data_IF_983596545272
#
_entry.id   IF_983596545272
#
_cell.length_a   1.000
_cell.length_b   1.000
_cell.length_c   1.000
_cell.angle_alpha   90.00
_cell.angle_beta   90.00
_cell.angle_gamma   90.00
#
_symmetry.space_group_name_H-M   'P 1'
#
loop_
_entity.id
_entity.type
_entity.pdbx_description
1 polymer ?
#
# COMPACT_ATOMS: atom_id res chain seq x y z
N UNK A 1 -13.32 -22.80 -12.35
CA UNK A 1 -13.38 -22.73 -11.21
C UNK A 1 -13.63 -21.23 -10.88
N UNK A 2 -13.94 -21.68 -9.56
CA UNK A 2 -15.29 -20.76 -8.74
C UNK A 2 -14.33 -19.34 -8.72
N UNK A 3 -15.15 -17.92 -8.54
CA UNK A 3 -14.84 -16.69 -8.25
C UNK A 3 -14.14 -16.44 -7.53
N UNK A 4 -12.61 -16.46 -7.39
CA UNK A 4 -11.76 -15.94 -6.42
C UNK A 4 -11.04 -14.67 -6.72
N UNK A 5 -12.81 -13.94 -6.64
CA UNK A 5 -12.65 -12.15 -6.41
C UNK A 5 -12.48 -12.54 -4.55
N UNK A 6 -11.30 -13.26 -4.13
CA UNK A 6 -10.39 -12.86 -2.83
C UNK A 6 -10.29 -11.28 -3.05
N UNK A 7 -11.04 -10.59 -1.93
CA UNK A 7 -11.10 -9.14 -2.34
C UNK A 7 -9.36 -8.36 -2.10
N UNK A 8 -9.16 -8.00 -3.54
CA UNK A 8 -8.04 -7.58 -3.64
C UNK A 8 -7.03 -6.75 -2.47
N UNK A 9 -7.91 -5.86 -2.17
CA UNK A 9 -7.78 -5.06 -1.10
C UNK A 9 -7.64 -5.69 0.53
N UNK A 10 -8.17 -6.66 0.66
CA UNK A 10 -8.02 -7.64 1.84
C UNK A 10 -7.02 -8.39 1.43
N UNK A 11 -6.72 -8.71 0.89
CA UNK A 11 -5.09 -9.17 0.83
C UNK A 11 -3.48 -8.47 0.95
N UNK A 12 -4.05 -7.49 0.06
CA UNK A 12 -3.21 -6.59 -0.30
C UNK A 12 -3.15 -5.61 1.02
N UNK A 13 -3.94 -5.46 1.84
CA UNK A 13 -4.27 -4.44 3.10
C UNK A 13 -3.14 -5.29 4.08
N UNK A 14 -3.02 -6.33 4.32
CA UNK A 14 -1.86 -7.11 5.22
C UNK A 14 -0.70 -7.06 4.48
N UNK A 15 0.31 -7.21 3.52
CA UNK A 15 1.45 -6.74 2.79
C UNK A 15 1.73 -5.15 3.18
N UNK A 16 0.70 -4.03 2.78
CA UNK A 16 0.95 -2.51 2.61
C UNK A 16 0.87 -2.28 4.10
N UNK A 17 1.02 -3.00 5.02
CA UNK A 17 1.24 -2.85 6.92
C UNK A 17 2.24 -3.31 7.35
N UNK A 18 2.32 -4.32 6.79
CA UNK A 18 4.20 -5.00 6.96
C UNK A 18 5.08 -4.05 6.19
N UNK A 19 4.64 -3.72 5.07
CA UNK A 19 5.78 -2.77 4.82
C UNK A 19 5.32 -1.22 5.20
N UNK A 20 4.55 -0.77 5.54
CA UNK A 20 4.74 0.51 6.62
C UNK A 20 5.27 -0.09 8.01
N UNK A 21 5.33 -1.02 8.42
CA UNK A 21 6.53 -1.45 9.55
C UNK A 21 7.76 -1.30 9.21
N UNK A 22 7.92 -1.91 7.90
CA UNK A 22 9.32 -2.06 7.85
C UNK A 22 9.89 -0.74 7.22
N UNK A 23 8.97 0.42 6.92
CA UNK A 23 9.60 1.82 6.72
C UNK A 23 9.91 2.13 7.82
N UNK A 24 9.64 2.39 8.87
CA UNK A 24 10.08 2.83 10.06
C UNK A 24 11.48 2.16 10.80
N UNK A 25 11.79 1.20 9.72
CA UNK A 25 12.69 0.35 10.48
C UNK A 25 14.02 0.77 9.45
N UNK A 26 15.21 0.99 10.03
CA UNK A 26 16.40 1.57 9.23
C UNK A 26 17.34 0.25 8.77
N UNK A 27 16.80 -0.37 8.06
CA UNK A 27 17.20 -1.67 8.03
C UNK A 27 18.36 -1.28 6.83
N UNK A 28 19.34 -2.43 6.19
CA UNK A 28 20.02 -2.26 5.32
C UNK A 28 19.67 -3.30 4.26
N UNK A 29 18.95 -2.10 3.80
CA UNK A 29 18.10 -2.98 2.35
C UNK A 29 19.29 -3.12 1.40
N UNK A 30 18.89 -3.93 0.69
CA UNK A 30 19.92 -4.24 -1.04
C UNK A 30 19.31 -2.81 -1.86
N UNK A 31 19.79 -2.46 -2.91
CA UNK A 31 19.65 -1.22 -3.77
C UNK A 31 18.55 -1.49 -4.56
N UNK A 32 17.93 -3.10 -5.08
CA UNK A 32 16.54 -3.41 -5.25
C UNK A 32 15.56 -2.97 -4.37
N UNK A 33 15.50 -3.65 -3.23
CA UNK A 33 14.80 -3.33 -2.04
C UNK A 33 14.28 -1.82 -1.46
N UNK A 34 15.30 -0.88 -1.51
CA UNK A 34 15.02 0.03 -1.71
C UNK A 34 14.29 1.01 -2.41
N UNK A 35 14.78 0.66 -4.48
CA UNK A 35 14.27 1.19 -5.15
C UNK A 35 12.41 0.68 -5.09
N UNK A 36 12.58 -1.00 -4.49
CA UNK A 36 10.94 -1.49 -4.43
C UNK A 36 10.27 -0.44 -3.29
N UNK A 37 10.87 -0.32 -2.45
CA UNK A 37 10.17 0.54 -1.56
C UNK A 37 9.92 1.83 -1.62
N UNK A 38 10.80 2.40 -2.35
CA UNK A 38 10.41 3.88 -3.12
C UNK A 38 9.49 3.51 -4.07
N UNK A 39 9.25 2.94 -4.51
CA UNK A 39 7.88 2.72 -5.63
C UNK A 39 6.39 2.31 -5.22
N UNK A 40 6.92 1.33 -4.02
CA UNK A 40 5.68 0.67 -3.33
C UNK A 40 5.20 2.65 -2.48
N UNK A 41 5.72 3.39 -2.03
CA UNK A 41 5.37 4.79 -1.45
C UNK A 41 5.01 5.48 -2.35
N UNK A 42 5.72 5.70 -3.69
CA UNK A 42 4.84 6.04 -4.49
C UNK A 42 3.48 6.41 -4.96
N UNK A 43 3.22 4.65 -5.21
CA UNK A 43 1.90 4.13 -5.89
C UNK A 43 0.94 4.18 -4.78
N UNK A 44 1.18 4.05 -3.31
CA UNK A 44 0.28 4.18 -2.11
C UNK A 44 -0.41 5.80 -1.85
N UNK A 45 1.10 6.86 -2.38
CA UNK A 45 0.81 8.27 -2.69
C UNK A 45 -0.53 8.76 -3.61
N UNK A 46 -0.10 7.84 -4.74
CA UNK A 46 -1.04 7.95 -5.76
C UNK A 46 -2.68 7.87 -5.72
N UNK A 47 -2.38 6.39 -4.88
CA UNK A 47 -3.48 6.02 -4.53
C UNK A 47 -4.16 6.63 -3.45
N UNK A 48 -4.03 7.33 -2.51
CA UNK A 48 -4.51 8.09 -1.46
C UNK A 48 -4.76 9.36 -2.51
N UNK A 49 -3.89 10.37 -2.77
CA UNK A 49 -4.43 11.48 -3.60
C UNK A 49 -5.81 10.95 -4.74
N UNK A 50 -5.52 9.70 -5.68
CA UNK A 50 -7.35 8.92 -6.17
C UNK A 50 -8.38 9.45 -5.12
N UNK A 51 -8.04 8.75 -4.21
CA UNK A 51 -8.67 8.08 -3.02
C UNK A 51 -9.72 9.45 -2.19
N UNK A 52 -8.70 10.44 -2.20
CA UNK A 52 -9.34 11.74 -1.48
C UNK A 52 -9.98 12.34 -3.10
N UNK A 53 -9.58 12.36 -3.76
CA UNK A 53 -10.39 13.06 -5.17
C UNK A 53 -11.73 12.33 -5.36
N UNK A 54 -11.92 11.33 -4.95
CA UNK A 54 -13.35 10.39 -5.16
C UNK A 54 -13.84 10.48 -3.55
N UNK A 55 -13.44 11.65 -2.88
CA UNK A 55 -14.29 11.50 -1.42
C UNK A 55 -14.25 10.70 -0.68
N UNK A 56 -13.68 9.36 -0.75
CA UNK A 56 -13.24 7.95 0.04
C UNK A 56 -12.26 8.16 1.45
N UNK A 57 -11.88 9.18 1.42
CA UNK A 57 -11.47 10.04 3.05
C UNK A 57 -11.80 10.47 3.69
N UNK A 58 -12.77 11.36 3.08
CA UNK A 58 -13.98 12.60 3.68
C UNK A 58 -14.91 11.04 4.40
N UNK A 59 -14.43 10.85 6.07
CA UNK A 59 -15.21 10.31 7.03
C UNK A 59 -16.58 11.42 7.07
N UNK A 60 -17.79 11.03 7.13
CA UNK A 60 -19.05 11.12 7.03
C UNK A 60 -19.65 9.74 8.30
N UNK A 61 -19.26 10.31 9.40
CA UNK A 61 -19.67 9.07 10.23
C UNK A 61 -21.14 8.68 10.05
#
# INVERSE_FOLDING_TARGET
MANMSYCRFQNTLGDLRDCLAALEDNDDLSEEEARARKALVKVCAEIAEQADFMGLLDEED
#
